data_IF_162708729035
#
_entry.id   IF_162708729035
#
_cell.length_a   1.000
_cell.length_b   1.000
_cell.length_c   1.000
_cell.angle_alpha   90.00
_cell.angle_beta   90.00
_cell.angle_gamma   90.00
#
_symmetry.space_group_name_H-M   'P 1'
#
loop_
_entity.id
_entity.type
_entity.pdbx_description
1 polymer ?
#
# COMPACT_ATOMS: atom_id res chain seq x y z
N UNK A 1 -3.00 31.71 -52.76
CA UNK A 1 -1.81 31.78 -52.68
C UNK A 1 -2.01 31.52 -51.04
N UNK A 2 -1.29 30.23 -50.93
CA UNK A 2 -1.53 29.60 -49.13
C UNK A 2 0.14 30.12 -48.56
N UNK A 3 -0.05 30.89 -47.91
CA UNK A 3 0.72 31.42 -46.87
C UNK A 3 1.14 30.20 -46.07
N UNK A 4 2.62 29.35 -46.36
CA UNK A 4 3.15 28.79 -46.02
C UNK A 4 4.28 29.80 -44.75
N UNK A 5 3.70 29.66 -44.00
CA UNK A 5 4.13 30.91 -42.72
C UNK A 5 5.39 29.48 -41.63
N UNK A 6 6.75 29.71 -42.41
CA UNK A 6 7.52 28.94 -41.32
C UNK A 6 7.32 29.11 -39.85
N UNK A 7 7.47 27.88 -39.25
CA UNK A 7 6.91 27.11 -37.62
C UNK A 7 7.56 28.46 -36.50
N UNK A 8 7.07 29.33 -36.20
CA UNK A 8 7.78 30.63 -35.27
C UNK A 8 7.74 31.91 -35.80
N UNK A 9 7.21 32.02 -37.27
CA UNK A 9 7.41 33.25 -37.26
C UNK A 9 6.06 34.34 -37.03
N UNK A 10 6.38 35.47 -36.36
CA UNK A 10 4.95 36.17 -35.68
C UNK A 10 4.17 36.48 -36.83
N UNK A 11 2.97 36.56 -37.10
CA UNK A 11 2.11 37.41 -38.07
C UNK A 11 2.65 38.95 -38.09
N UNK A 12 2.99 39.70 -39.38
CA UNK A 12 3.40 40.87 -39.70
C UNK A 12 2.47 41.77 -40.11
N UNK A 13 1.42 41.34 -41.17
CA UNK A 13 0.94 42.19 -41.60
C UNK A 13 -1.08 41.86 -40.91
N UNK A 14 -2.03 42.91 -40.63
CA UNK A 14 -3.42 42.67 -40.43
C UNK A 14 -3.84 41.33 -40.87
N UNK A 15 -3.99 41.17 -42.71
CA UNK A 15 -4.69 39.88 -42.65
C UNK A 15 -4.05 38.76 -42.50
N UNK A 16 -2.52 38.59 -42.08
CA UNK A 16 -1.87 37.09 -41.23
C UNK A 16 -2.19 36.92 -39.80
N UNK A 17 -2.89 38.34 -39.07
CA UNK A 17 -3.01 38.04 -38.01
C UNK A 17 -4.51 37.65 -38.32
N UNK A 18 -5.28 37.69 -38.89
CA UNK A 18 -6.86 37.38 -39.09
C UNK A 18 -6.84 35.60 -39.72
N UNK A 19 -5.68 35.56 -40.30
CA UNK A 19 -5.78 34.38 -40.86
C UNK A 19 -5.44 33.29 -39.82
N UNK A 20 -4.45 34.09 -38.80
CA UNK A 20 -3.75 33.41 -37.79
C UNK A 20 -5.29 32.81 -36.77
N UNK A 21 -5.91 33.86 -36.47
CA UNK A 21 -6.74 33.64 -35.10
C UNK A 21 -8.02 33.22 -35.98
N UNK A 22 -8.07 32.90 -37.05
CA UNK A 22 -9.19 32.14 -37.70
C UNK A 22 -9.07 30.65 -37.51
N UNK A 23 -7.48 30.67 -37.94
CA UNK A 23 -7.05 28.96 -37.81
C UNK A 23 -6.93 28.56 -36.11
N UNK A 24 -6.84 29.23 -35.26
CA UNK A 24 -6.83 29.27 -33.80
C UNK A 24 -8.13 29.00 -33.59
N UNK A 25 -9.20 30.04 -34.42
CA UNK A 25 -10.70 29.29 -33.50
C UNK A 25 -11.73 28.19 -34.11
N UNK A 26 -10.89 28.39 -35.40
CA UNK A 26 -11.07 26.24 -35.86
C UNK A 26 -10.55 25.19 -35.01
N UNK A 27 -9.53 25.36 -34.84
CA UNK A 27 -8.70 24.27 -33.88
C UNK A 27 -9.57 24.32 -32.22
N UNK A 28 -10.00 25.83 -31.52
CA UNK A 28 -10.86 25.57 -30.44
C UNK A 28 -12.01 24.66 -30.76
N UNK A 29 -12.40 25.06 -31.36
CA UNK A 29 -13.95 24.56 -31.92
C UNK A 29 -13.72 22.97 -32.69
N UNK A 30 -12.89 22.63 -32.88
CA UNK A 30 -12.62 21.10 -33.10
C UNK A 30 -12.11 20.46 -32.23
N UNK A 31 -11.36 21.12 -30.84
CA UNK A 31 -10.59 20.53 -29.95
C UNK A 31 -12.31 20.43 -29.15
N UNK A 32 -13.39 21.40 -29.18
CA UNK A 32 -14.35 21.12 -28.15
C UNK A 32 -15.41 20.27 -28.96
N UNK A 33 -15.25 20.15 -30.32
CA UNK A 33 -16.39 19.07 -30.52
C UNK A 33 -15.48 17.26 -30.27
N UNK A 34 -14.20 17.29 -30.59
CA UNK A 34 -13.93 15.98 -29.64
C UNK A 34 -13.94 15.80 -28.39
N UNK A 35 -13.99 16.78 -27.79
CA UNK A 35 -14.11 16.77 -26.33
C UNK A 35 -15.82 16.25 -26.15
N UNK A 36 -16.77 16.75 -26.52
CA UNK A 36 -18.32 16.39 -26.87
C UNK A 36 -18.59 14.74 -27.45
N UNK A 37 -17.84 14.56 -28.47
CA UNK A 37 -17.88 13.26 -29.02
C UNK A 37 -16.75 12.05 -28.01
N UNK A 38 -15.65 12.41 -27.28
CA UNK A 38 -15.31 12.06 -26.25
C UNK A 38 -16.17 11.23 -25.12
N UNK A 39 -17.14 12.72 -24.53
CA UNK A 39 -17.72 12.42 -23.44
C UNK A 39 -19.22 11.92 -24.09
N UNK A 40 -19.32 11.45 -25.49
CA UNK A 40 -20.37 10.55 -25.69
C UNK A 40 -20.11 9.04 -26.02
N UNK A 41 -18.84 8.82 -26.07
CA UNK A 41 -18.65 7.51 -25.95
C UNK A 41 -17.88 6.88 -24.70
N UNK A 42 -18.45 7.74 -23.13
CA UNK A 42 -18.39 7.18 -22.11
C UNK A 42 -19.33 6.39 -22.08
N UNK A 43 -20.41 8.04 -22.19
CA UNK A 43 -21.88 7.80 -21.89
C UNK A 43 -22.46 5.81 -22.80
N UNK A 44 -21.55 5.53 -24.16
CA UNK A 44 -21.91 4.55 -24.42
C UNK A 44 -21.41 3.04 -24.10
N UNK A 45 -20.41 3.57 -22.90
CA UNK A 45 -19.69 2.39 -22.11
C UNK A 45 -18.53 1.93 -22.54
N UNK A 46 -18.44 0.66 -21.97
CA UNK A 46 -16.54 0.28 -21.47
C UNK A 46 -16.13 -0.04 -23.01
N UNK A 47 -16.70 -0.57 -24.27
CA UNK A 47 -16.38 -0.90 -25.61
C UNK A 47 -15.80 0.26 -25.91
N UNK A 48 -16.62 1.56 -25.56
CA UNK A 48 -15.65 3.12 -26.31
C UNK A 48 -14.83 3.40 -26.00
N UNK A 49 -14.38 3.31 -24.88
CA UNK A 49 -13.48 3.72 -23.76
C UNK A 49 -12.37 4.19 -24.60
N UNK A 50 -12.02 3.34 -25.26
CA UNK A 50 -10.04 3.59 -25.62
C UNK A 50 -10.79 4.61 -26.83
N UNK A 51 -11.93 4.70 -27.87
CA UNK A 51 -12.40 5.83 -28.73
C UNK A 51 -12.40 7.09 -27.69
N UNK A 52 -13.05 7.12 -26.93
CA UNK A 52 -12.84 8.13 -25.70
C UNK A 52 -11.34 9.13 -25.38
N UNK A 53 -10.79 7.78 -25.21
CA UNK A 53 -9.41 8.31 -25.01
C UNK A 53 -9.07 8.88 -26.29
N UNK A 54 -9.08 8.30 -27.45
CA UNK A 54 -8.03 8.70 -28.71
C UNK A 54 -9.07 10.15 -28.90
N UNK A 55 -10.21 10.47 -28.56
CA UNK A 55 -10.83 11.87 -28.72
C UNK A 55 -10.04 12.89 -27.83
N UNK A 56 -9.99 12.51 -26.33
CA UNK A 56 -9.57 13.48 -25.84
C UNK A 56 -8.06 14.01 -26.08
N UNK A 57 -7.49 12.97 -26.30
CA UNK A 57 -5.65 13.25 -26.67
C UNK A 57 -5.87 13.71 -27.98
N UNK A 58 -6.90 13.43 -29.22
CA UNK A 58 -6.58 14.12 -30.22
C UNK A 58 -7.30 16.02 -30.01
N UNK A 59 -8.35 16.27 -29.08
CA UNK A 59 -8.75 17.69 -28.48
C UNK A 59 -7.35 18.28 -28.05
N UNK A 60 -6.49 17.70 -26.77
CA UNK A 60 -5.51 17.93 -26.05
C UNK A 60 -4.09 18.36 -27.23
N UNK A 61 -4.09 17.82 -28.48
CA UNK A 61 -3.13 17.67 -29.11
C UNK A 61 -3.43 19.47 -29.88
N UNK A 62 -4.84 19.53 -29.99
CA UNK A 62 -4.67 20.59 -30.63
C UNK A 62 -4.06 22.62 -30.26
N UNK A 63 -3.72 22.45 -28.94
CA UNK A 63 -3.31 23.21 -27.98
C UNK A 63 -3.96 24.31 -28.21
N UNK A 64 -5.27 24.33 -28.71
CA UNK A 64 -5.74 25.83 -28.74
C UNK A 64 -6.52 26.12 -27.44
N UNK A 65 -6.79 25.48 -26.79
CA UNK A 65 -7.76 25.71 -25.58
C UNK A 65 -7.17 26.69 -24.06
N UNK A 66 -7.45 27.32 -23.32
CA UNK A 66 -7.08 27.78 -22.31
C UNK A 66 -6.52 26.33 -21.48
N UNK A 67 -5.62 27.06 -20.14
CA UNK A 67 -5.31 26.03 -19.33
C UNK A 67 -6.25 25.11 -18.50
N UNK A 68 -7.51 25.80 -18.08
CA UNK A 68 -8.74 25.87 -17.64
C UNK A 68 -9.58 24.61 -18.23
N UNK A 69 -9.55 24.54 -19.66
CA UNK A 69 -10.45 23.67 -20.32
C UNK A 69 -9.82 22.10 -20.79
N UNK A 70 -7.82 22.99 -20.74
CA UNK A 70 -7.37 21.81 -21.20
C UNK A 70 -6.96 20.83 -19.94
N UNK A 71 -7.24 21.21 -18.89
CA UNK A 71 -7.19 20.72 -17.45
C UNK A 71 -8.47 19.54 -17.43
N UNK A 72 -9.64 19.89 -17.88
CA UNK A 72 -10.88 19.42 -17.88
C UNK A 72 -10.59 18.48 -18.64
N UNK A 73 -9.97 18.78 -20.10
CA UNK A 73 -9.65 17.29 -21.06
C UNK A 73 -8.87 16.59 -20.63
N UNK A 74 -7.37 16.54 -19.67
CA UNK A 74 -6.72 15.68 -18.93
C UNK A 74 -7.80 14.97 -17.78
N UNK A 75 -8.34 15.98 -16.83
CA UNK A 75 -9.05 15.02 -15.90
C UNK A 75 -10.24 14.09 -16.78
N UNK A 76 -10.90 14.32 -17.99
CA UNK A 76 -11.77 13.76 -18.20
C UNK A 76 -11.18 12.16 -19.02
N UNK A 77 -9.51 12.55 -19.46
CA UNK A 77 -8.52 11.42 -20.20
C UNK A 77 -8.71 10.58 -18.43
N UNK A 78 -8.31 11.15 -17.50
CA UNK A 78 -7.88 10.54 -16.15
C UNK A 78 -8.77 9.50 -15.97
N UNK A 79 -10.80 10.16 -16.21
CA UNK A 79 -11.69 9.25 -15.97
C UNK A 79 -11.89 8.05 -16.46
N UNK A 80 -11.91 8.32 -17.71
CA UNK A 80 -11.56 6.93 -18.56
C UNK A 80 -10.25 5.96 -17.78
N UNK A 81 -9.26 6.63 -18.20
CA UNK A 81 -7.84 5.69 -17.62
C UNK A 81 -8.61 4.88 -16.43
N UNK A 82 -9.20 5.86 -15.40
CA UNK A 82 -9.48 4.87 -14.09
C UNK A 82 -10.82 3.81 -14.03
N UNK A 83 -11.57 3.98 -15.02
CA UNK A 83 -12.41 3.17 -15.45
C UNK A 83 -11.82 1.93 -15.98
N UNK A 84 -10.90 2.04 -16.76
CA UNK A 84 -10.14 1.06 -17.58
C UNK A 84 -9.35 0.31 -16.57
N UNK A 85 -8.78 0.58 -15.36
CA UNK A 85 -8.11 0.23 -14.35
C UNK A 85 -6.62 0.54 -14.93
N UNK A 86 -6.53 1.76 -15.54
CA UNK A 86 -4.68 1.72 -16.01
C UNK A 86 -4.61 3.33 -14.78
N UNK A 87 -4.77 2.80 -13.70
CA UNK A 87 -4.17 3.90 -12.17
C UNK A 87 -3.00 4.87 -12.53
N UNK A 88 -1.64 4.09 -13.20
CA UNK A 88 -0.82 5.03 -13.46
C UNK A 88 -0.90 5.95 -14.54
N UNK A 89 -1.62 5.75 -15.63
CA UNK A 89 -1.82 7.05 -16.27
C UNK A 89 -2.72 8.00 -16.41
N UNK A 90 -3.78 7.48 -15.27
CA UNK A 90 -5.13 8.35 -14.56
C UNK A 90 -4.49 9.20 -13.52
N UNK A 91 -3.45 8.54 -12.70
CA UNK A 91 -2.86 9.80 -11.90
C UNK A 91 -1.87 10.96 -12.77
N UNK A 92 -0.97 10.11 -13.93
CA UNK A 92 -0.31 11.48 -14.56
C UNK A 92 -1.29 12.60 -15.20
N UNK A 93 -2.32 11.99 -15.84
CA UNK A 93 -3.17 12.74 -16.60
C UNK A 93 -4.07 13.79 -15.40
N UNK A 94 -4.39 13.19 -14.26
CA UNK A 94 -5.12 13.92 -13.36
C UNK A 94 -3.58 15.19 -12.70
N UNK A 95 -2.62 14.70 -12.50
CA UNK A 95 -1.92 15.54 -12.13
C UNK A 95 -1.30 16.40 -12.88
N UNK A 96 -1.41 16.25 -14.33
CA UNK A 96 -1.56 17.38 -15.33
C UNK A 96 -2.46 18.16 -15.39
N UNK A 97 -3.76 17.32 -15.09
CA UNK A 97 -4.54 18.53 -14.79
C UNK A 97 -4.57 19.57 -13.67
N UNK A 98 -4.56 19.08 -12.36
CA UNK A 98 -3.64 19.84 -11.43
C UNK A 98 -3.06 20.76 -11.28
N UNK A 99 -1.53 20.54 -12.65
CA UNK A 99 -0.91 21.84 -12.49
C UNK A 99 -1.40 22.74 -13.39
N UNK A 100 -2.15 22.88 -14.45
CA UNK A 100 -3.05 23.61 -14.85
C UNK A 100 -4.44 24.41 -14.58
N UNK A 101 -5.27 23.29 -13.41
CA UNK A 101 -6.00 23.99 -12.69
C UNK A 101 -6.17 23.27 -11.56
N UNK A 102 -4.98 23.59 -10.04
CA UNK A 102 -5.42 23.89 -8.85
C UNK A 102 -6.38 23.24 -8.38
N UNK A 103 -7.63 24.36 -8.63
CA UNK A 103 -9.02 24.63 -8.20
C UNK A 103 -9.60 23.39 -8.65
N UNK A 104 -9.38 22.10 -9.50
CA UNK A 104 -10.18 21.13 -10.57
C UNK A 104 -10.27 20.52 -9.11
N UNK A 105 -11.85 20.63 -8.61
CA UNK A 105 -11.85 19.46 -7.46
C UNK A 105 -12.15 17.77 -7.97
N UNK A 106 -12.39 18.32 -9.01
CA UNK A 106 -12.35 16.91 -10.17
C UNK A 106 -11.20 15.88 -10.55
N UNK A 107 -10.62 16.79 -10.77
CA UNK A 107 -8.90 16.66 -10.97
C UNK A 107 -8.43 15.77 -10.43
N UNK A 108 -8.57 16.33 -8.57
CA UNK A 108 -7.87 15.99 -7.36
C UNK A 108 -8.76 14.69 -6.64
N UNK A 109 -9.75 14.86 -6.86
CA UNK A 109 -10.38 13.55 -6.33
C UNK A 109 -10.15 12.27 -7.60
N UNK A 110 -9.80 12.18 -8.87
CA UNK A 110 -9.25 11.33 -9.88
C UNK A 110 -7.59 10.94 -9.65
N UNK A 111 -6.93 11.91 -8.87
CA UNK A 111 -5.52 11.91 -8.63
C UNK A 111 -5.24 11.01 -7.25
N UNK A 112 -6.53 11.34 -6.38
CA UNK A 112 -6.59 10.82 -5.38
C UNK A 112 -6.95 9.03 -5.35
N UNK A 113 -7.71 9.23 -5.89
CA UNK A 113 -8.56 7.57 -6.70
C UNK A 113 -7.69 7.10 -6.90
N UNK A 114 -6.89 7.84 -8.44
CA UNK A 114 -5.39 6.86 -8.90
C UNK A 114 -4.01 6.34 -7.97
N UNK A 115 -3.97 7.22 -6.95
CA UNK A 115 -3.12 7.08 -6.21
C UNK A 115 -3.40 6.03 -5.14
N UNK A 116 -4.75 5.68 -4.41
CA UNK A 116 -5.15 4.94 -3.72
C UNK A 116 -5.43 3.43 -4.12
N UNK A 117 -5.65 3.97 -5.33
CA UNK A 117 -5.48 2.24 -6.42
C UNK A 117 -3.51 1.93 -6.54
N UNK A 118 -2.87 2.55 -6.44
CA UNK A 118 -1.54 2.29 -6.40
C UNK A 118 -0.97 2.15 -4.99
N UNK A 119 -1.30 2.18 -3.76
CA UNK A 119 -0.80 2.02 -2.67
C UNK A 119 -0.23 2.87 -2.27
N UNK A 120 -0.38 4.30 -2.81
CA UNK A 120 0.12 5.73 -2.60
C UNK A 120 -0.56 6.16 -1.90
N UNK A 121 -0.33 5.89 -0.35
CA UNK A 121 -1.73 6.38 0.68
C UNK A 121 -1.45 8.13 1.59
N UNK A 122 -0.27 8.39 1.42
CA UNK A 122 0.34 9.52 1.97
C UNK A 122 -0.06 10.32 0.97
N UNK A 123 0.69 10.19 -0.76
CA UNK A 123 0.16 10.92 -1.60
C UNK A 123 -1.09 11.56 -1.95
N UNK A 124 -1.92 10.11 -1.43
CA UNK A 124 -3.31 10.01 -2.01
C UNK A 124 -4.37 11.25 -0.56
N UNK A 125 -3.77 11.11 0.47
CA UNK A 125 -4.38 11.88 1.37
C UNK A 125 -4.19 13.17 1.43
N UNK A 126 -2.91 13.49 1.04
CA UNK A 126 -2.75 15.01 0.82
C UNK A 126 -3.31 15.41 -0.46
N UNK A 127 -4.03 14.96 -1.64
CA UNK A 127 -4.76 15.28 -3.37
C UNK A 127 -6.02 15.35 -2.23
N UNK A 128 -6.31 14.50 -1.05
CA UNK A 128 -7.80 14.69 -0.54
C UNK A 128 -7.93 15.87 0.12
N UNK A 129 -7.26 15.89 0.97
CA UNK A 129 -6.78 17.00 1.74
C UNK A 129 -7.02 18.76 0.82
N UNK A 130 -6.19 18.33 -0.22
CA UNK A 130 -6.55 19.85 -1.38
C UNK A 130 -7.44 19.95 -1.44
N UNK A 131 -8.18 19.02 -2.03
CA UNK A 131 -9.41 18.71 -3.26
C UNK A 131 -10.63 19.55 -1.99
N UNK A 132 -10.39 19.18 -0.59
CA UNK A 132 -11.51 19.22 0.59
C UNK A 132 -10.93 21.02 1.05
N UNK A 133 -9.85 21.60 1.03
CA UNK A 133 -9.91 22.95 0.70
C UNK A 133 -10.47 24.31 -0.06
N UNK A 134 -10.23 23.52 -1.22
CA UNK A 134 -11.25 24.02 -2.37
C UNK A 134 -13.13 23.50 -2.11
N UNK A 135 -13.13 22.77 -2.20
CA UNK A 135 -14.85 21.86 -1.66
C UNK A 135 -15.11 21.18 -0.49
N UNK A 136 -15.80 21.98 0.49
CA UNK A 136 -15.39 21.22 1.91
C UNK A 136 -16.92 20.49 1.60
N UNK A 137 -17.38 21.04 0.96
CA UNK A 137 -19.02 19.95 0.89
C UNK A 137 -18.88 18.51 0.46
N UNK A 138 -18.06 18.35 -0.46
CA UNK A 138 -17.84 17.12 -1.39
C UNK A 138 -17.90 15.75 -0.75
N UNK A 139 -19.14 15.23 -0.66
CA UNK A 139 -19.34 13.87 0.36
C UNK A 139 -18.67 12.73 -0.68
N UNK A 140 -17.91 12.54 -1.64
CA UNK A 140 -17.56 11.63 -2.26
C UNK A 140 -15.92 11.71 -1.66
N UNK A 141 -15.57 13.07 -1.89
CA UNK A 141 -13.88 13.08 -1.22
C UNK A 141 -13.64 12.92 0.13
N UNK A 142 -14.59 13.20 0.64
CA UNK A 142 -14.99 12.97 2.30
C UNK A 142 -14.65 11.02 2.70
N UNK A 143 -15.79 10.40 1.90
CA UNK A 143 -15.83 9.34 2.03
C UNK A 143 -14.10 8.24 1.80
N UNK A 144 -13.58 9.14 0.46
CA UNK A 144 -12.23 8.69 -0.19
C UNK A 144 -11.59 8.89 0.73
N UNK A 145 -11.29 10.30 1.53
CA UNK A 145 -10.14 10.30 2.79
C UNK A 145 -10.30 9.45 3.78
N UNK A 146 -11.89 9.28 4.26
CA UNK A 146 -11.66 8.39 5.60
C UNK A 146 -11.51 6.91 5.11
N UNK A 147 -11.71 6.20 3.55
CA UNK A 147 -11.41 4.95 3.42
C UNK A 147 -9.25 5.15 3.36
N UNK A 148 -8.96 5.89 3.05
CA UNK A 148 -7.22 6.08 2.96
C UNK A 148 -6.95 6.27 4.41
N UNK A 149 -7.64 6.67 5.63
CA UNK A 149 -7.22 7.26 6.50
C UNK A 149 -6.85 5.45 7.19
N UNK A 150 -8.52 4.56 7.07
CA UNK A 150 -8.66 3.28 7.96
C UNK A 150 -6.97 2.16 7.29
N UNK A 151 -6.94 3.12 5.50
CA UNK A 151 -5.87 1.77 5.35
C UNK A 151 -4.65 2.06 5.75
N UNK A 152 -4.35 3.63 5.99
CA UNK A 152 -3.28 3.72 6.52
C UNK A 152 -2.87 3.46 8.24
N UNK A 153 -3.80 3.71 8.67
CA UNK A 153 -3.90 3.14 10.51
C UNK A 153 -3.57 1.41 10.25
N UNK A 154 -3.99 1.02 8.75
CA UNK A 154 -4.27 -0.42 9.47
C UNK A 154 -2.48 -0.94 8.94
N UNK A 155 -2.11 -0.41 7.58
CA UNK A 155 -0.60 -0.44 7.56
C UNK A 155 0.60 -0.49 8.55
N UNK A 156 0.31 0.83 9.11
CA UNK A 156 1.11 1.33 10.52
C UNK A 156 0.84 0.00 11.95
N UNK A 157 -0.13 -0.24 11.89
CA UNK A 157 -0.25 -1.24 12.91
C UNK A 157 0.26 -2.73 12.32
N UNK A 158 0.13 -2.54 11.38
CA UNK A 158 0.94 -3.76 10.77
C UNK A 158 2.42 -4.18 10.46
N UNK A 159 3.10 -2.50 10.33
CA UNK A 159 4.44 -2.18 10.46
C UNK A 159 4.83 -2.11 11.96
N UNK A 160 4.46 -1.89 12.90
CA UNK A 160 4.30 -1.63 14.36
C UNK A 160 4.47 -3.45 14.95
N UNK A 161 3.41 -4.26 14.46
CA UNK A 161 3.64 -5.74 14.77
C UNK A 161 5.05 -6.40 14.16
N UNK A 162 5.07 -6.28 12.70
CA UNK A 162 6.34 -6.44 12.27
C UNK A 162 7.56 -6.19 12.75
N UNK A 163 7.78 -4.66 13.37
CA UNK A 163 9.19 -4.36 14.02
C UNK A 163 9.05 -4.57 15.66
N UNK A 164 8.16 -4.55 15.99
CA UNK A 164 8.00 -5.54 17.42
C UNK A 164 8.45 -6.61 17.47
N UNK A 165 7.96 -7.85 16.31
CA UNK A 165 8.62 -9.00 16.19
C UNK A 165 10.12 -9.56 15.86
N UNK A 166 10.34 -8.67 14.84
CA UNK A 166 11.62 -8.48 14.43
C UNK A 166 12.56 -7.94 15.38
N UNK A 167 12.31 -6.99 16.65
CA UNK A 167 13.16 -6.68 17.56
C UNK A 167 13.35 -7.57 18.32
N UNK A 168 12.05 -8.59 19.11
CA UNK A 168 12.20 -9.63 19.84
C UNK A 168 12.86 -10.53 19.40
N UNK A 169 12.85 -11.20 17.86
CA UNK A 169 13.74 -12.21 17.12
C UNK A 169 15.41 -11.86 17.27
N UNK A 170 15.39 -10.39 17.45
CA UNK A 170 17.06 -9.91 17.57
C UNK A 170 17.35 -9.51 18.64
N UNK A 171 16.42 -9.39 19.86
CA UNK A 171 16.83 -9.64 21.09
C UNK A 171 17.42 -11.09 21.79
N UNK A 172 16.51 -12.35 21.39
CA UNK A 172 16.53 -13.47 21.62
C UNK A 172 17.83 -14.24 20.58
N UNK A 173 17.65 -13.73 19.33
CA UNK A 173 19.55 -14.02 18.50
C UNK A 173 20.48 -13.31 19.74
N UNK A 174 20.58 -11.97 19.91
CA UNK A 174 21.51 -11.28 20.96
C UNK A 174 21.93 -12.43 22.30
N UNK A 175 20.85 -12.63 22.83
CA UNK A 175 20.97 -13.66 23.96
C UNK A 175 21.20 -14.90 23.86
N UNK A 176 21.22 -15.42 22.56
CA UNK A 176 21.60 -16.80 22.28
C UNK A 176 23.35 -16.80 22.50
N UNK A 177 23.62 -15.94 21.34
CA UNK A 177 25.32 -15.53 21.02
C UNK A 177 25.88 -15.04 22.09
N UNK A 178 25.41 -14.23 22.61
CA UNK A 178 26.13 -13.80 24.57
C UNK A 178 26.31 -14.91 25.63
N UNK A 179 25.47 -16.52 25.66
CA UNK A 179 25.61 -17.49 26.08
C UNK A 179 26.26 -18.50 25.52
N UNK A 180 26.90 -17.88 24.46
CA UNK A 180 27.31 -19.21 23.33
C UNK A 180 26.50 -20.55 23.21
N UNK A 181 25.16 -19.92 22.88
CA UNK A 181 24.85 -21.37 22.27
C UNK A 181 24.51 -22.12 20.73
N UNK A 182 24.44 -22.63 20.46
CA UNK A 182 24.90 -23.47 19.32
C UNK A 182 22.62 -24.26 19.10
N UNK A 183 22.11 -23.40 17.98
CA UNK A 183 20.72 -23.88 18.12
C UNK A 183 20.99 -24.91 16.60
N UNK A 184 20.50 -26.28 16.90
CA UNK A 184 20.55 -26.91 15.46
C UNK A 184 19.12 -27.28 14.83
N UNK A 185 19.04 -28.16 13.85
CA UNK A 185 18.05 -28.42 13.45
C UNK A 185 16.85 -28.65 13.97
N UNK A 186 15.25 -28.42 14.17
CA UNK A 186 14.49 -28.88 15.13
C UNK A 186 14.23 -30.15 15.07
N UNK A 187 14.65 -30.97 16.10
CA UNK A 187 14.17 -32.42 16.37
C UNK A 187 12.63 -32.56 17.51
N UNK A 188 11.95 -33.51 16.84
CA UNK A 188 10.79 -33.93 17.61
C UNK A 188 9.51 -32.56 17.20
N UNK A 189 9.45 -31.80 16.57
CA UNK A 189 8.47 -30.82 16.06
C UNK A 189 7.27 -31.31 16.35
N UNK A 190 7.33 -32.85 15.76
CA UNK A 190 5.92 -33.37 15.68
C UNK A 190 4.71 -33.81 17.54
N UNK A 191 6.25 -33.65 18.45
CA UNK A 191 5.46 -33.56 20.04
C UNK A 191 5.68 -32.14 20.72
N UNK A 192 6.68 -31.82 20.26
CA UNK A 192 7.17 -30.13 20.27
C UNK A 192 6.01 -28.99 20.22
N UNK A 193 5.73 -29.40 19.02
CA UNK A 193 5.03 -28.20 17.85
C UNK A 193 6.08 -26.94 17.38
N UNK A 194 5.49 -26.05 17.11
CA UNK A 194 6.78 -24.64 16.83
C UNK A 194 6.29 -23.63 17.90
N UNK A 195 7.18 -24.40 19.36
CA UNK A 195 7.08 -23.53 20.59
C UNK A 195 8.79 -22.59 19.95
N UNK A 196 9.19 -21.56 20.38
CA UNK A 196 9.76 -20.64 20.18
C UNK A 196 10.74 -20.64 21.86
N UNK A 197 11.52 -20.63 21.78
CA UNK A 197 12.26 -19.94 23.35
C UNK A 197 12.05 -18.91 23.27
N UNK A 198 12.01 -17.85 24.50
CA UNK A 198 11.10 -16.72 24.33
C UNK A 198 12.22 -15.91 25.38
N UNK A 199 12.23 -14.39 25.49
CA UNK A 199 12.79 -13.63 26.62
C UNK A 199 12.05 -12.71 27.31
N UNK A 200 12.57 -12.94 28.53
CA UNK A 200 11.19 -12.20 29.72
C UNK A 200 12.25 -10.54 29.64
N UNK A 201 11.73 -9.71 30.34
CA UNK A 201 11.91 -8.22 30.64
C UNK A 201 13.41 -8.65 31.41
N UNK A 202 13.98 -9.30 32.23
CA UNK A 202 15.02 -9.36 32.89
C UNK A 202 15.87 -9.99 32.06
N UNK A 203 16.05 -10.48 30.99
CA UNK A 203 16.62 -10.80 30.07
C UNK A 203 17.19 -11.86 30.38
N UNK A 204 15.87 -13.00 30.90
CA UNK A 204 15.72 -14.00 30.94
C UNK A 204 15.28 -15.05 29.61
N UNK A 205 16.12 -16.47 29.82
CA UNK A 205 15.22 -16.96 28.65
C UNK A 205 14.83 -18.48 29.25
N UNK A 206 13.19 -18.32 28.66
CA UNK A 206 12.62 -19.15 28.69
C UNK A 206 12.48 -20.92 27.69
N UNK A 207 12.77 -21.87 28.37
CA UNK A 207 13.31 -22.43 27.10
C UNK A 207 11.82 -23.63 26.94
N UNK A 208 11.35 -23.81 26.03
CA UNK A 208 10.62 -25.17 25.58
C UNK A 208 11.22 -26.24 25.61
N UNK A 209 10.96 -27.57 26.79
CA UNK A 209 11.57 -28.44 27.57
C UNK A 209 11.27 -29.81 27.28
N UNK A 210 11.88 -30.65 25.79
CA UNK A 210 10.76 -32.19 26.03
C UNK A 210 12.44 -33.51 26.77
N UNK A 211 11.25 -33.68 27.54
CA UNK A 211 12.10 -34.68 28.76
C UNK A 211 11.70 -36.13 27.98
N UNK A 212 12.46 -36.80 27.79
CA UNK A 212 12.36 -38.09 27.11
C UNK A 212 12.45 -39.55 28.39
N UNK A 213 11.54 -40.45 28.58
CA UNK A 213 11.89 -41.53 29.56
C UNK A 213 12.02 -42.45 28.67
N UNK A 214 13.31 -43.30 28.05
CA UNK A 214 13.35 -44.33 26.46
C UNK A 214 13.15 -45.76 27.55
N UNK A 215 13.21 -46.02 28.79
CA UNK A 215 12.70 -47.08 29.82
C UNK A 215 11.55 -47.44 29.90
N UNK A 216 10.76 -45.89 29.55
CA UNK A 216 8.88 -46.21 29.74
C UNK A 216 8.42 -45.88 28.37
N UNK A 217 8.89 -45.81 27.18
CA UNK A 217 8.63 -44.97 26.13
C UNK A 217 7.41 -43.71 26.11
N UNK A 218 7.89 -43.08 27.18
CA UNK A 218 7.33 -41.97 27.68
C UNK A 218 7.82 -40.99 27.34
N UNK A 219 7.45 -39.62 27.19
CA UNK A 219 7.74 -38.29 27.11
C UNK A 219 6.67 -36.88 27.89
N UNK A 220 7.50 -36.12 28.11
CA UNK A 220 6.85 -35.26 29.16
C UNK A 220 7.24 -34.07 28.68
N UNK A 221 6.41 -32.45 27.84
CA UNK A 221 6.96 -31.64 27.14
C UNK A 221 6.49 -30.31 28.18
N UNK A 222 7.34 -29.47 28.46
CA UNK A 222 7.62 -28.59 29.49
C UNK A 222 7.24 -27.00 28.65
N UNK A 223 6.67 -26.14 28.34
CA UNK A 223 6.22 -25.22 27.55
C UNK A 223 7.42 -24.41 28.22
N UNK A 224 7.42 -23.91 28.88
CA UNK A 224 8.20 -22.52 29.57
C UNK A 224 9.00 -23.21 30.87
N UNK A 225 10.51 -23.62 30.38
CA UNK A 225 11.22 -23.27 31.33
C UNK A 225 12.66 -22.29 31.55
N UNK A 226 12.48 -21.82 32.92
CA UNK A 226 13.35 -20.85 33.29
C UNK A 226 14.91 -21.10 33.04
N UNK A 227 15.39 -20.50 32.51
CA UNK A 227 17.18 -20.89 32.70
C UNK A 227 17.68 -20.76 33.89
N UNK A 228 17.30 -20.00 34.82
CA UNK A 228 17.91 -20.07 35.96
C UNK A 228 17.14 -20.97 37.38
N UNK A 229 16.30 -21.52 36.90
CA UNK A 229 15.01 -22.62 37.60
C UNK A 229 16.51 -24.16 37.48
N UNK A 230 16.22 -24.48 38.90
CA UNK A 230 17.04 -25.95 39.08
C UNK A 230 15.77 -27.09 38.64
N UNK A 231 16.53 -28.18 37.48
CA UNK A 231 15.93 -29.17 37.24
C UNK A 231 15.71 -30.06 38.47
N UNK A 232 15.96 -30.09 39.42
CA UNK A 232 15.53 -31.05 40.43
C UNK A 232 14.02 -30.45 40.78
N UNK A 233 13.64 -29.24 41.00
CA UNK A 233 12.47 -28.57 41.07
C UNK A 233 11.23 -28.89 39.94
N UNK A 234 11.49 -28.93 38.99
CA UNK A 234 11.12 -29.31 37.89
C UNK A 234 10.63 -30.85 38.02
N UNK A 235 11.52 -31.92 38.03
CA UNK A 235 11.38 -33.34 38.57
C UNK A 235 10.97 -33.99 39.87
N UNK A 236 10.29 -32.89 41.01
CA UNK A 236 9.64 -33.10 41.92
C UNK A 236 8.29 -33.41 41.51
N UNK A 237 8.12 -31.86 41.05
CA UNK A 237 6.59 -31.82 40.03
C UNK A 237 5.99 -33.01 39.43
N UNK A 238 7.05 -33.36 38.70
CA UNK A 238 6.83 -34.58 37.60
C UNK A 238 6.37 -35.75 38.45
N UNK A 239 7.44 -35.86 39.80
CA UNK A 239 7.45 -37.41 40.65
C UNK A 239 6.32 -37.73 41.70
N UNK A 240 5.40 -36.42 41.71
CA UNK A 240 4.35 -36.60 42.14
C UNK A 240 3.04 -36.83 41.28
N UNK A 241 2.92 -37.20 39.74
CA UNK A 241 2.32 -37.72 38.67
C UNK A 241 1.86 -39.29 38.62
N UNK A 242 3.30 -39.66 38.86
CA UNK A 242 4.03 -41.49 38.84
C UNK A 242 3.42 -42.16 39.66
N UNK A 243 3.09 -43.12 39.08
CA UNK A 243 1.69 -44.09 40.18
C UNK A 243 3.24 -44.80 41.16
N UNK A 244 2.45 -45.00 42.15
CA UNK A 244 4.09 -45.96 43.37
C UNK A 244 4.30 -46.78 42.91
N UNK A 245 3.96 -47.58 41.76
CA UNK A 245 4.98 -48.34 41.69
C UNK A 245 6.10 -48.55 40.71
N UNK A 246 6.26 -47.48 40.08
CA UNK A 246 7.46 -46.57 39.66
C UNK A 246 8.38 -45.31 39.95
N UNK A 247 7.96 -45.22 41.26
CA UNK A 247 8.69 -44.50 42.30
C UNK A 247 10.05 -45.26 42.86
N UNK A 248 11.23 -44.83 42.12
CA UNK A 248 12.38 -45.59 42.67
C UNK A 248 12.53 -45.38 44.63
N UNK A 249 12.74 -46.24 45.31
CA UNK A 249 13.01 -46.24 46.72
C UNK A 249 14.15 -45.97 46.64
N UNK A 250 14.75 -44.78 47.23
CA UNK A 250 15.97 -44.16 47.37
C UNK A 250 15.88 -44.42 48.83
N UNK A 251 16.83 -45.95 48.74
CA UNK A 251 17.28 -46.32 50.24
C UNK A 251 18.71 -45.20 50.47
N UNK A 252 17.91 -44.59 51.67
CA UNK A 252 18.71 -43.78 52.60
C UNK A 252 19.24 -44.82 53.40
N UNK A 253 20.51 -45.47 53.49
CA UNK A 253 21.16 -46.38 54.18
C UNK A 253 22.49 -45.94 54.61
N UNK A 254 22.61 -44.59 54.98
CA UNK A 254 23.72 -44.66 55.81
C UNK A 254 23.83 -42.95 56.29
#
# INVERSE_FOLDING_TARGET
>A
MALWMEAGSEPKTDKELADFEAISALKQSTAFELKEKGNEYVKMGKKHYSDSIDCYTRAINQNALSDAEQSILYSNRAHVNLLLGNYRRALQDAEDATKLNPSNVKALYRAAKASFSLNLLPEAKGLCEKGLQHSSSNEELKKLAKQIDIEIAKEERRDAEVSKAVFSAKALVSAFETRGLKIGNPMYQELTGLKKPTLDKNNILHWPVLLLYPEIMSSDFIEEFCETDMFSAHLDMISFVIPPKYRYKNSTNC
#
